data_IF_229070613700
#
_entry.id   IF_229070613700
#
_cell.length_a   1.000
_cell.length_b   1.000
_cell.length_c   1.000
_cell.angle_alpha   90.00
_cell.angle_beta   90.00
_cell.angle_gamma   90.00
#
_symmetry.space_group_name_H-M   'P 1'
#
loop_
_entity.id
_entity.type
_entity.pdbx_description
1 polymer ?
#
# COMPACT_ATOMS: atom_id res chain seq x y z
N UNK A 1 -15.57 11.19 0.31
CA UNK A 1 -14.04 10.90 1.35
C UNK A 1 -13.00 10.63 0.78
N UNK A 2 -12.14 11.06 0.30
CA UNK A 2 -10.75 10.36 -0.28
C UNK A 2 -9.76 9.85 1.02
N UNK A 3 -9.01 9.39 0.67
CA UNK A 3 -7.84 8.87 1.32
C UNK A 3 -6.95 10.78 2.04
N UNK A 4 -6.81 10.92 3.03
CA UNK A 4 -6.02 11.63 3.85
C UNK A 4 -4.74 11.28 4.14
N UNK A 5 -3.98 12.32 3.82
CA UNK A 5 -2.21 11.75 3.52
C UNK A 5 -1.78 11.74 4.58
N UNK A 6 -2.41 11.46 5.94
CA UNK A 6 -2.15 10.93 7.00
C UNK A 6 -2.20 9.48 6.90
N UNK A 7 -3.58 9.37 6.46
CA UNK A 7 -4.33 7.57 6.48
C UNK A 7 -2.98 6.93 5.21
N UNK A 8 -3.06 7.64 3.83
CA UNK A 8 -1.79 6.45 3.06
C UNK A 8 -0.42 6.80 3.72
N UNK A 9 0.12 7.40 4.19
CA UNK A 9 1.12 6.94 5.31
C UNK A 9 1.13 6.11 6.18
N UNK A 10 0.32 6.36 6.91
CA UNK A 10 0.27 5.00 8.13
C UNK A 10 -0.19 3.65 7.01
N UNK A 11 -1.18 3.43 6.65
CA UNK A 11 -1.04 2.26 5.26
C UNK A 11 0.16 2.09 4.56
N UNK A 12 0.97 2.91 3.82
CA UNK A 12 2.00 2.44 3.72
C UNK A 12 3.13 1.99 4.33
N UNK A 13 3.37 2.71 5.81
CA UNK A 13 4.68 2.27 6.54
C UNK A 13 3.79 0.84 7.05
N UNK A 14 2.17 0.88 7.40
CA UNK A 14 2.40 -1.00 7.46
C UNK A 14 2.73 -1.99 6.37
N UNK A 15 2.36 -1.39 4.68
CA UNK A 15 2.51 -2.57 4.05
C UNK A 15 3.84 -2.62 4.15
N UNK A 16 5.27 -1.33 3.79
CA UNK A 16 6.61 -1.96 4.23
C UNK A 16 7.10 -2.56 5.25
N UNK A 17 6.40 -2.69 6.75
CA UNK A 17 6.54 -3.36 7.57
C UNK A 17 6.23 -4.52 7.55
N UNK A 18 4.88 -5.02 7.05
CA UNK A 18 4.06 -6.47 6.75
C UNK A 18 5.16 -6.89 5.60
N UNK A 19 5.54 -6.51 4.41
CA UNK A 19 6.25 -6.78 3.18
C UNK A 19 7.96 -7.26 4.03
N UNK A 20 8.07 -6.99 4.58
CA UNK A 20 9.67 -6.48 5.70
C UNK A 20 10.01 -7.74 6.26
N UNK A 21 8.51 -7.94 7.05
CA UNK A 21 8.29 -9.39 8.36
C UNK A 21 8.39 -10.54 7.24
N UNK A 22 7.61 -10.43 6.12
CA UNK A 22 7.69 -11.79 5.08
C UNK A 22 8.91 -12.13 4.50
N UNK A 23 10.32 -11.31 4.31
CA UNK A 23 11.04 -11.26 3.78
C UNK A 23 10.88 -10.77 2.06
N UNK A 24 9.94 -10.39 1.87
CA UNK A 24 9.82 -9.83 0.66
C UNK A 24 10.79 -8.74 0.02
N UNK A 25 10.86 -8.33 -1.13
CA UNK A 25 11.35 -7.18 -1.59
C UNK A 25 10.12 -6.61 -2.44
N UNK A 26 9.91 -5.05 -2.50
CA UNK A 26 8.53 -4.03 -3.33
C UNK A 26 8.77 -5.17 -4.43
N UNK A 27 9.13 -5.85 -5.21
CA UNK A 27 8.95 -6.26 -6.53
C UNK A 27 8.57 -7.39 -6.45
N UNK A 28 8.52 -8.62 -4.97
CA UNK A 28 7.92 -9.66 -4.89
C UNK A 28 6.23 -9.15 -4.92
N UNK A 29 6.35 -8.30 -3.61
CA UNK A 29 4.87 -7.86 -3.14
C UNK A 29 4.26 -7.44 -4.29
N UNK A 30 4.48 -6.44 -4.95
CA UNK A 30 3.81 -5.93 -5.97
C UNK A 30 3.66 -7.29 -7.38
N UNK A 31 4.44 -7.75 -7.12
CA UNK A 31 4.34 -9.12 -8.41
C UNK A 31 2.70 -10.28 -8.11
N UNK A 32 3.01 -10.10 -6.66
CA UNK A 32 2.26 -11.24 -6.22
C UNK A 32 0.67 -10.14 -5.68
N UNK A 33 0.96 -9.05 -6.01
CA UNK A 33 -0.13 -8.23 -6.03
C UNK A 33 -1.04 -7.91 -7.22
N UNK A 34 -0.50 -8.27 -7.87
CA UNK A 34 -0.33 -8.02 -9.85
C UNK A 34 -0.56 -6.66 -9.63
N UNK A 35 0.37 -5.86 -9.40
CA UNK A 35 0.71 -4.37 -9.38
C UNK A 35 2.64 -4.62 -9.74
N UNK A 36 2.89 -3.05 -10.29
CA UNK A 36 4.47 -2.29 -11.18
C UNK A 36 4.97 -2.38 -9.47
N UNK A 37 6.25 -2.66 -9.52
CA UNK A 37 7.32 -1.98 -8.85
C UNK A 37 6.95 -0.60 -8.10
N UNK A 38 6.98 0.18 -8.83
CA UNK A 38 6.65 1.60 -9.23
C UNK A 38 5.41 2.02 -7.71
N UNK A 39 4.49 1.26 -8.66
CA UNK A 39 3.08 0.97 -7.49
C UNK A 39 3.06 1.30 -6.34
N UNK A 40 3.72 -0.41 -6.06
CA UNK A 40 4.44 -0.33 -4.42
C UNK A 40 5.10 0.38 -3.71
N UNK A 41 6.01 1.07 -5.13
CA UNK A 41 6.79 2.24 -4.39
C UNK A 41 5.74 3.39 -3.28
N UNK A 42 4.96 3.65 -4.49
CA UNK A 42 4.14 4.87 -4.59
C UNK A 42 3.21 4.57 -3.09
N UNK A 43 2.95 3.89 -3.14
CA UNK A 43 1.78 3.13 -1.87
C UNK A 43 2.67 3.08 -0.26
N UNK A 44 3.94 2.32 -0.18
CA UNK A 44 4.27 2.35 0.88
C UNK A 44 4.72 4.09 1.11
N UNK A 45 4.81 4.90 0.53
CA UNK A 45 5.36 6.00 0.27
C UNK A 45 4.02 7.13 1.15
N UNK A 46 2.44 6.46 0.51
CA UNK A 46 1.67 6.94 1.47
C UNK A 46 1.33 8.52 -0.14
N UNK A 47 2.10 8.13 -1.47
CA UNK A 47 2.25 9.58 -2.15
C UNK A 47 1.03 8.88 -3.71
N UNK A 48 0.64 9.92 -4.15
CA UNK A 48 -0.13 9.30 -5.69
C UNK A 48 0.97 9.61 -6.56
N UNK A 49 0.78 9.23 -7.73
CA UNK A 49 1.25 9.22 -9.27
C UNK A 49 1.54 10.36 -9.68
N UNK A 50 0.94 11.67 -9.16
CA UNK A 50 1.46 12.36 -9.86
C UNK A 50 2.68 13.26 -9.29
N UNK A 51 2.84 14.78 -10.43
CA UNK A 51 4.07 14.83 -9.89
C UNK A 51 4.12 15.75 -8.55
N UNK A 52 5.32 15.72 -8.40
CA UNK A 52 6.40 15.98 -6.42
C UNK A 52 5.73 17.10 -5.85
N UNK A 53 5.70 18.08 -7.03
CA UNK A 53 5.20 19.19 -6.11
C UNK A 53 3.36 19.38 -5.90
N UNK A 54 2.63 18.78 -6.49
CA UNK A 54 1.59 18.51 -6.43
C UNK A 54 0.58 17.26 -6.36
N UNK A 55 1.59 15.97 -6.24
CA UNK A 55 0.90 14.69 -5.41
C UNK A 55 0.52 14.65 -4.33
N UNK A 56 -0.96 14.52 -4.30
CA UNK A 56 -1.85 14.10 -2.90
C UNK A 56 -1.36 12.79 -2.52
N UNK A 57 -2.21 12.47 -1.38
CA UNK A 57 -2.49 11.08 -0.63
C UNK A 57 -1.88 9.95 -1.78
N UNK A 58 -1.67 8.95 -1.89
CA UNK A 58 -2.32 7.40 -2.59
C UNK A 58 -3.63 6.96 -1.99
N UNK A 59 -4.34 7.31 -3.16
CA UNK A 59 -5.66 6.46 -3.09
C UNK A 59 -5.94 5.41 -3.57
N UNK A 60 -5.53 4.42 -3.07
CA UNK A 60 -5.44 2.70 -3.75
C UNK A 60 -6.85 2.38 -3.94
N UNK A 61 -7.09 1.72 -4.91
CA UNK A 61 -8.76 1.29 -5.34
C UNK A 61 -8.87 0.02 -3.97
N UNK A 62 -10.16 -0.33 -4.38
CA UNK A 62 -10.19 -1.67 -3.64
C UNK A 62 -9.57 -3.00 -3.88
N UNK A 63 -9.88 -3.12 -5.19
CA UNK A 63 -9.11 -3.92 -5.95
C UNK A 63 -7.36 -4.39 -5.69
N UNK A 64 -6.78 -3.59 -5.56
CA UNK A 64 -5.15 -3.00 -4.99
C UNK A 64 -4.86 -3.41 -3.82
N UNK A 65 -6.20 -2.92 -2.65
CA UNK A 65 -5.86 -3.54 -1.45
C UNK A 65 -6.37 -4.51 -1.21
N UNK A 66 -7.77 -5.35 -1.49
CA UNK A 66 -7.66 -6.85 -1.78
C UNK A 66 -6.54 -7.57 -2.55
N UNK A 67 -5.84 -7.48 -3.18
CA UNK A 67 -4.37 -8.13 -3.70
C UNK A 67 -3.27 -7.96 -2.69
N UNK A 68 -3.14 -6.98 -2.35
CA UNK A 68 -2.04 -6.83 -1.42
C UNK A 68 -2.40 -7.49 -0.08
N UNK A 69 -3.35 -7.45 0.57
CA UNK A 69 -4.12 -8.07 1.83
C UNK A 69 -3.73 -9.42 1.34
N UNK A 70 -4.38 -10.21 0.10
CA UNK A 70 -3.92 -11.59 -0.42
C UNK A 70 -2.48 -12.07 -0.40
N UNK A 71 -1.88 -11.48 -1.35
CA UNK A 71 -0.51 -11.74 -1.77
C UNK A 71 0.18 -11.58 -0.01
N UNK A 72 -0.55 -11.07 1.39
CA UNK A 72 0.26 -10.95 2.59
C UNK A 72 -0.80 -12.05 3.72
N UNK A 73 -1.37 -13.14 2.57
CA UNK A 73 -1.97 -14.00 3.18
C UNK A 73 -2.48 -13.69 4.82
N UNK A 74 -3.89 -12.25 4.27
CA UNK A 74 -4.37 -11.71 5.59
C UNK A 74 -5.59 -11.15 4.77
N UNK A 75 -6.40 -10.85 5.78
CA UNK A 75 -7.98 -10.30 5.03
C UNK A 75 -7.58 -8.60 4.67
N UNK A 76 -8.42 -8.23 4.12
CA UNK A 76 -8.10 -6.53 3.79
C UNK A 76 -8.70 -5.68 5.07
N UNK A 77 -9.48 -6.48 6.07
CA UNK A 77 -9.99 -5.93 7.39
C UNK A 77 -8.86 -5.97 8.44
N UNK A 78 -8.05 -6.89 8.18
CA UNK A 78 -6.78 -7.41 9.03
C UNK A 78 -5.73 -6.07 8.60
N UNK A 79 -5.59 -6.12 7.01
CA UNK A 79 -4.39 -4.94 6.81
C UNK A 79 -5.20 -3.72 7.48
N UNK A 80 -6.69 -3.00 7.45
CA UNK A 80 -6.72 -1.77 7.82
C UNK A 80 -6.51 -1.61 9.17
N UNK A 81 -6.58 -2.30 10.14
CA UNK A 81 -6.53 -2.51 11.32
C UNK A 81 -5.57 -1.94 11.59
N UNK A 82 -4.49 -3.00 10.96
CA UNK A 82 -2.93 -2.77 11.38
C UNK A 82 -2.49 -1.31 10.82
N UNK A 83 -3.32 -0.80 10.32
CA UNK A 83 -2.77 0.65 9.40
C UNK A 83 -3.54 1.84 10.44
N UNK A 84 -4.19 1.51 11.15
CA UNK A 84 -4.79 2.58 12.27
C UNK A 84 -5.80 3.04 11.34
N UNK A 85 -6.70 2.25 10.13
CA UNK A 85 -7.81 2.77 9.74
C UNK A 85 -9.43 2.37 10.02
#
# INVERSE_FOLDING_TARGET
MGWRSSDARRLGKTLRELRNDRGMSQEDLAHASGLTKNQMSLLERGRGSGPIATAGASNPRMETLAGIADALGMSMSELLAKADL
#
